data_IF_527988147995
#
_entry.id   IF_527988147995
#
_cell.length_a   1.000
_cell.length_b   1.000
_cell.length_c   1.000
_cell.angle_alpha   90.00
_cell.angle_beta   90.00
_cell.angle_gamma   90.00
#
_symmetry.space_group_name_H-M   'P 1'
#
loop_
_entity.id
_entity.type
_entity.pdbx_description
1 polymer ?
#
# COMPACT_ATOMS: atom_id res chain seq x y z
N UNK A 1 94.24 30.09 -24.83
CA UNK A 1 92.76 30.43 -23.37
C UNK A 1 92.14 29.22 -23.22
N UNK A 2 91.57 28.71 -22.09
CA UNK A 2 91.15 27.53 -22.20
C UNK A 2 89.70 28.45 -21.64
N UNK A 3 88.69 28.71 -22.63
CA UNK A 3 87.55 28.61 -21.82
C UNK A 3 87.30 27.52 -21.17
N UNK A 4 86.79 28.04 -19.86
CA UNK A 4 85.50 26.89 -18.89
C UNK A 4 83.77 27.16 -19.00
N UNK A 5 83.48 26.58 -19.85
CA UNK A 5 81.97 27.29 -19.75
C UNK A 5 81.28 26.82 -18.01
N UNK A 6 80.68 27.73 -18.06
CA UNK A 6 80.10 27.75 -16.41
C UNK A 6 78.84 27.30 -16.86
N UNK A 7 78.41 25.67 -16.55
CA UNK A 7 77.12 25.61 -16.84
C UNK A 7 76.50 25.96 -15.33
N UNK A 8 75.53 26.33 -15.56
CA UNK A 8 74.64 27.08 -14.72
C UNK A 8 73.81 25.75 -13.94
N UNK A 9 73.73 25.42 -12.54
CA UNK A 9 73.25 24.16 -12.23
C UNK A 9 72.12 24.27 -12.27
N UNK A 10 70.94 23.70 -12.73
CA UNK A 10 69.83 23.56 -13.26
C UNK A 10 69.05 23.27 -11.83
N UNK A 11 68.50 24.40 -11.35
CA UNK A 11 67.45 24.32 -10.55
C UNK A 11 66.39 23.09 -10.55
N UNK A 12 66.68 22.03 -10.24
CA UNK A 12 65.52 20.92 -9.98
C UNK A 12 64.76 21.30 -8.88
N UNK A 13 63.78 21.66 -9.12
CA UNK A 13 63.18 21.69 -7.24
C UNK A 13 62.55 20.30 -6.96
N UNK A 14 63.58 19.87 -6.11
CA UNK A 14 63.61 18.23 -4.86
C UNK A 14 62.76 18.78 -4.32
N UNK A 15 61.52 18.29 -4.86
CA UNK A 15 59.97 18.28 -3.10
C UNK A 15 61.01 17.48 -2.67
N UNK A 16 60.48 17.67 -1.47
CA UNK A 16 61.54 17.16 -0.44
C UNK A 16 60.04 15.57 -0.21
N UNK A 17 61.25 14.67 0.47
CA UNK A 17 60.25 13.45 0.34
C UNK A 17 59.07 13.40 1.38
N UNK A 18 59.52 14.47 2.44
CA UNK A 18 58.52 15.25 3.06
C UNK A 18 57.50 15.35 2.90
N UNK A 19 57.55 16.12 1.88
CA UNK A 19 55.87 16.98 1.24
C UNK A 19 55.21 15.73 0.52
N UNK A 20 55.99 15.02 0.06
CA UNK A 20 54.98 13.55 -0.76
C UNK A 20 54.69 12.50 0.63
N UNK A 21 55.35 12.25 1.33
CA UNK A 21 54.62 11.43 2.94
C UNK A 21 53.96 12.19 3.33
N UNK A 22 53.62 13.88 3.63
CA UNK A 22 52.49 14.39 4.29
C UNK A 22 51.47 14.10 3.02
N UNK A 23 51.58 14.44 2.01
CA UNK A 23 50.03 14.19 1.07
C UNK A 23 49.55 12.72 1.12
N UNK A 24 50.37 12.20 1.13
CA UNK A 24 49.67 10.50 1.04
C UNK A 24 49.28 10.22 2.47
N UNK A 25 49.84 10.77 3.76
CA UNK A 25 49.62 10.83 4.75
C UNK A 25 48.08 11.57 5.03
N UNK A 26 48.08 12.30 4.53
CA UNK A 26 46.88 13.42 4.73
C UNK A 26 45.45 12.77 3.88
N UNK A 27 45.94 11.68 2.46
CA UNK A 27 44.81 11.62 1.76
C UNK A 27 44.37 9.75 2.44
N UNK A 28 45.31 9.49 3.08
CA UNK A 28 44.56 7.98 3.70
C UNK A 28 44.01 8.73 4.86
N UNK A 29 44.41 9.08 5.77
CA UNK A 29 43.92 10.28 7.03
C UNK A 29 42.07 10.71 6.49
N UNK A 30 42.10 11.51 5.34
CA UNK A 30 40.90 11.90 4.75
C UNK A 30 39.89 10.17 4.75
N UNK A 31 40.69 9.25 3.86
CA UNK A 31 39.51 8.20 3.34
C UNK A 31 39.20 7.33 4.45
N UNK A 32 40.56 7.32 6.19
CA UNK A 32 39.64 6.99 7.15
C UNK A 32 38.71 7.66 7.93
N UNK A 33 38.71 9.08 7.77
CA UNK A 33 37.63 9.53 8.42
C UNK A 33 36.64 9.59 7.92
N UNK A 34 36.67 9.38 6.19
CA UNK A 34 35.06 9.17 5.94
C UNK A 34 35.05 7.73 6.12
N UNK A 35 35.92 6.78 6.00
CA UNK A 35 35.17 5.02 6.61
C UNK A 35 34.85 5.16 8.28
N UNK A 36 35.32 5.96 9.08
CA UNK A 36 34.80 5.99 10.15
C UNK A 36 33.25 7.05 9.76
N UNK A 37 33.01 7.51 9.61
CA UNK A 37 32.05 8.89 9.45
C UNK A 37 30.78 7.84 9.00
N UNK A 38 30.84 6.53 8.14
CA UNK A 38 30.30 6.33 7.07
C UNK A 38 29.74 5.17 7.64
N UNK A 39 30.80 4.35 8.89
CA UNK A 39 30.57 3.31 9.62
C UNK A 39 29.26 4.10 10.88
N UNK A 40 29.50 5.08 11.58
CA UNK A 40 28.61 5.95 12.43
C UNK A 40 27.90 6.08 11.97
N UNK A 41 27.46 6.48 10.90
CA UNK A 41 25.63 6.71 9.95
C UNK A 41 24.82 5.74 10.05
N UNK A 42 25.81 4.41 9.38
CA UNK A 42 25.55 3.13 9.06
C UNK A 42 24.54 2.73 10.68
N UNK A 43 25.18 2.55 11.83
CA UNK A 43 25.43 2.56 13.12
C UNK A 43 23.90 3.51 13.29
N UNK A 44 23.87 4.72 12.85
CA UNK A 44 22.98 5.85 13.68
C UNK A 44 21.24 5.18 12.57
N UNK A 45 21.71 4.82 11.65
CA UNK A 45 20.55 4.19 10.55
C UNK A 45 19.89 2.88 11.32
N UNK A 46 20.51 2.79 11.26
CA UNK A 46 20.05 0.66 11.84
C UNK A 46 19.53 1.14 13.51
N UNK A 47 19.55 1.72 14.46
CA UNK A 47 19.05 2.02 15.37
C UNK A 47 17.81 3.11 15.07
N UNK A 48 17.76 4.00 14.51
CA UNK A 48 16.71 4.72 13.48
C UNK A 48 15.61 3.57 13.04
N UNK A 49 16.33 2.53 12.25
CA UNK A 49 15.49 1.30 11.66
C UNK A 49 14.66 0.50 13.00
N UNK A 50 15.25 -0.05 13.53
CA UNK A 50 15.18 -0.57 15.13
C UNK A 50 13.53 0.22 15.72
N UNK A 51 14.03 1.19 15.89
CA UNK A 51 13.17 2.46 16.68
C UNK A 51 11.76 2.63 15.89
N UNK A 52 11.61 2.29 14.56
CA UNK A 52 10.56 2.75 14.11
C UNK A 52 9.76 1.66 13.64
N UNK A 53 10.60 -0.05 13.91
CA UNK A 53 9.55 -1.28 13.75
C UNK A 53 9.28 -1.45 15.11
N UNK A 54 9.82 -0.99 16.24
CA UNK A 54 9.22 -0.91 17.62
C UNK A 54 8.12 -0.10 17.81
N UNK A 55 8.12 1.04 17.44
CA UNK A 55 7.01 2.02 17.69
C UNK A 55 5.66 1.39 16.57
N UNK A 56 6.20 1.28 15.19
CA UNK A 56 5.01 0.26 14.52
C UNK A 56 4.04 -0.48 15.10
N UNK A 57 5.03 -1.50 15.65
CA UNK A 57 4.47 -2.51 16.76
C UNK A 57 3.56 -2.11 17.87
N UNK A 58 3.95 -1.58 18.51
CA UNK A 58 3.07 -0.80 19.77
C UNK A 58 2.05 0.26 19.03
N UNK A 59 1.98 1.25 18.24
CA UNK A 59 1.16 1.43 17.20
C UNK A 59 -0.24 0.80 16.87
N UNK A 60 0.36 -0.64 16.49
CA UNK A 60 -0.86 -1.14 15.87
C UNK A 60 -0.94 -2.00 17.32
N UNK A 61 -0.73 -2.70 18.52
CA UNK A 61 -1.19 -2.92 19.91
C UNK A 61 -2.30 -2.02 20.34
N UNK A 62 -1.73 -0.55 20.17
CA UNK A 62 -2.43 0.31 20.88
C UNK A 62 -3.62 0.40 20.05
N UNK A 63 -3.73 0.67 19.04
CA UNK A 63 -4.89 0.66 18.09
C UNK A 63 -5.94 -0.08 18.54
N UNK A 64 -5.37 -1.76 18.24
CA UNK A 64 -6.08 -2.89 18.39
C UNK A 64 -6.70 -3.07 19.75
N UNK A 65 -6.15 -2.31 20.91
CA UNK A 65 -6.96 -1.79 22.25
C UNK A 65 -7.85 -1.07 22.47
N UNK A 66 -7.63 0.06 21.87
CA UNK A 66 -7.97 1.35 22.03
C UNK A 66 -10.02 1.40 21.00
N UNK A 67 -9.27 1.03 19.59
CA UNK A 67 -10.70 1.26 19.02
C UNK A 67 -10.97 -0.45 18.62
N UNK A 68 -12.46 -0.65 18.62
CA UNK A 68 -13.04 -1.56 18.65
C UNK A 68 -12.91 -2.15 17.44
N UNK A 69 -13.00 -1.13 16.16
CA UNK A 69 -13.23 -1.25 14.37
C UNK A 69 -12.41 -1.11 13.69
N UNK A 70 -11.33 -1.05 14.21
CA UNK A 70 -9.67 -1.25 13.83
C UNK A 70 -9.46 -2.60 13.43
N UNK A 71 -9.22 -2.74 11.99
CA UNK A 71 -9.27 -3.79 11.40
C UNK A 71 -10.08 -4.63 11.40
N UNK A 72 -10.96 -4.61 11.82
CA UNK A 72 -12.04 -5.85 12.43
C UNK A 72 -13.15 -5.77 11.35
N UNK A 73 -12.49 -6.25 9.92
CA UNK A 73 -13.35 -6.36 8.87
C UNK A 73 -13.24 -8.01 8.96
N UNK A 74 -13.33 -9.18 9.39
CA UNK A 74 -12.86 -10.74 8.75
C UNK A 74 -13.72 -11.43 10.06
N UNK A 75 -14.21 -12.13 9.13
CA UNK A 75 -15.25 -13.31 9.35
C UNK A 75 -14.43 -14.89 9.89
N UNK A 76 -14.03 -14.56 10.82
CA UNK A 76 -13.66 -15.66 11.95
C UNK A 76 -14.38 -16.89 12.42
N UNK A 77 -14.10 -18.32 12.78
CA UNK A 77 -14.42 -19.20 13.16
C UNK A 77 -15.23 -19.06 14.38
N UNK A 78 -15.27 -18.15 15.03
CA UNK A 78 -15.87 -17.72 16.27
C UNK A 78 -17.12 -16.94 15.99
N UNK A 79 -17.42 -16.51 14.89
CA UNK A 79 -18.09 -15.04 14.33
C UNK A 79 -19.22 -16.03 14.01
N UNK A 80 -19.04 -17.56 13.09
CA UNK A 80 -20.03 -18.55 12.79
C UNK A 80 -20.40 -19.09 13.99
N UNK A 81 -19.55 -19.51 14.60
CA UNK A 81 -20.27 -19.86 15.98
C UNK A 81 -21.29 -19.20 17.04
N UNK A 82 -21.31 -18.09 17.14
CA UNK A 82 -22.38 -16.64 17.60
C UNK A 82 -23.64 -17.05 16.61
N UNK A 83 -23.35 -17.17 15.68
CA UNK A 83 -24.59 -17.08 14.57
C UNK A 83 -25.17 -18.75 14.41
N UNK A 84 -24.58 -19.72 14.05
CA UNK A 84 -25.28 -20.89 14.74
C UNK A 84 -25.66 -20.76 16.02
N UNK A 85 -25.23 -20.82 17.07
CA UNK A 85 -26.01 -20.89 18.22
C UNK A 85 -27.79 -20.09 18.16
N UNK A 86 -27.46 -19.03 17.84
CA UNK A 86 -28.96 -17.84 17.37
C UNK A 86 -29.88 -18.64 16.44
N UNK A 87 -29.26 -19.19 15.51
CA UNK A 87 -29.66 -20.32 14.43
C UNK A 87 -30.75 -20.97 15.52
N UNK A 88 -29.92 -21.93 16.62
CA UNK A 88 -30.23 -23.21 17.04
C UNK A 88 -31.56 -22.24 17.84
N UNK A 89 -31.23 -21.30 18.84
CA UNK A 89 -32.20 -20.33 19.76
C UNK A 89 -33.66 -20.11 18.71
N UNK A 90 -33.67 -20.31 17.58
CA UNK A 90 -34.60 -19.56 16.42
C UNK A 90 -34.64 -17.51 16.94
N UNK A 91 -33.47 -17.49 16.84
CA UNK A 91 -33.01 -15.50 16.43
C UNK A 91 -32.93 -15.70 15.46
N UNK A 92 -33.16 -14.49 14.94
CA UNK A 92 -32.40 -13.65 14.06
C UNK A 92 -30.65 -13.79 13.78
N UNK A 93 -30.76 -14.52 12.60
CA UNK A 93 -29.11 -14.94 12.45
C UNK A 93 -28.94 -14.30 11.09
N UNK A 94 -27.54 -14.54 10.56
CA UNK A 94 -26.52 -14.22 9.02
C UNK A 94 -26.48 -14.35 8.23
N UNK A 95 -26.49 -16.30 8.39
CA UNK A 95 -26.30 -16.97 7.45
C UNK A 95 -27.77 -17.13 6.39
N UNK A 96 -27.84 -16.87 5.13
CA UNK A 96 -26.58 -16.95 4.33
C UNK A 96 -26.05 -15.23 3.99
N UNK A 97 -24.82 -14.93 3.97
CA UNK A 97 -24.46 -13.77 4.08
C UNK A 97 -24.50 -13.67 2.10
N UNK A 98 -25.01 -12.31 1.83
CA UNK A 98 -25.43 -11.99 0.42
C UNK A 98 -23.60 -11.26 0.03
N UNK A 99 -22.96 -11.50 -1.40
CA UNK A 99 -22.21 -10.93 -1.86
C UNK A 99 -22.00 -9.37 -1.55
N UNK A 100 -23.34 -9.34 -2.06
CA UNK A 100 -23.75 -7.58 -1.95
C UNK A 100 -23.24 -6.82 -0.44
N UNK A 101 -23.59 -7.81 0.33
CA UNK A 101 -23.80 -7.07 2.08
C UNK A 101 -22.05 -7.62 2.20
N UNK A 102 -21.59 -8.76 2.03
CA UNK A 102 -20.08 -8.62 1.99
C UNK A 102 -19.06 -7.71 1.74
N UNK A 103 -19.74 -7.03 0.33
CA UNK A 103 -19.07 -5.92 -0.10
C UNK A 103 -18.96 -4.65 0.37
N UNK A 104 -20.31 -4.04 0.90
CA UNK A 104 -20.98 -2.97 1.14
C UNK A 104 -20.00 -2.81 2.48
N UNK A 105 -19.73 -3.99 3.43
CA UNK A 105 -18.89 -3.89 4.62
C UNK A 105 -17.64 -4.30 4.44
N UNK A 106 -17.17 -4.45 3.31
CA UNK A 106 -15.88 -4.82 3.04
C UNK A 106 -15.46 -5.97 3.81
N UNK A 107 -16.16 -7.23 3.96
CA UNK A 107 -16.28 -8.53 4.52
C UNK A 107 -15.01 -9.44 4.42
N UNK A 108 -14.10 -9.55 5.16
CA UNK A 108 -12.73 -10.65 4.45
C UNK A 108 -12.75 -11.79 5.26
N UNK A 109 -12.49 -12.83 4.42
CA UNK A 109 -12.22 -13.92 5.70
C UNK A 109 -10.36 -14.15 5.78
N UNK A 110 -10.38 -14.55 6.84
CA UNK A 110 -8.51 -14.03 7.17
C UNK A 110 -7.25 -15.07 6.51
N UNK A 111 -8.04 -16.12 5.43
CA UNK A 111 -7.47 -16.48 4.87
C UNK A 111 -7.76 -15.92 3.22
N UNK A 112 -7.81 -14.87 2.92
CA UNK A 112 -8.02 -14.14 1.72
C UNK A 112 -6.74 -13.58 1.20
N UNK A 113 -7.45 -13.70 -0.67
CA UNK A 113 -5.49 -12.77 -1.02
C UNK A 113 -5.78 -11.40 -0.92
N UNK A 114 -4.50 -10.65 -0.58
CA UNK A 114 -3.85 -9.34 -0.30
C UNK A 114 -5.43 -7.88 -0.87
N UNK A 115 -5.51 -7.28 -0.43
CA UNK A 115 -6.19 -6.01 -0.48
C UNK A 115 -5.34 -5.01 -1.46
N UNK A 116 -6.01 -4.41 -2.11
CA UNK A 116 -4.83 -3.09 -3.00
C UNK A 116 -3.97 -1.98 -1.97
N UNK A 117 -4.70 -1.95 -0.84
CA UNK A 117 -4.72 -1.42 0.23
C UNK A 117 -3.17 -1.90 1.10
N UNK A 118 -3.47 -3.19 1.22
CA UNK A 118 -2.33 -4.27 2.30
C UNK A 118 -0.71 -3.93 1.56
N UNK A 119 -1.54 -4.42 0.32
CA UNK A 119 -0.30 -4.53 -0.90
C UNK A 119 0.77 -2.86 -0.95
N UNK A 120 -0.08 -1.94 -1.17
CA UNK A 120 0.88 -0.58 -0.75
C UNK A 120 1.22 -0.27 0.41
N UNK A 121 0.84 -0.90 1.07
CA UNK A 121 1.19 -0.46 3.51
C UNK A 121 2.07 -1.59 3.37
N UNK A 122 2.60 -2.91 2.04
CA UNK A 122 3.79 -3.23 2.48
C UNK A 122 4.83 -2.68 1.75
N UNK A 123 4.45 -1.71 0.66
CA UNK A 123 5.63 -1.24 0.42
C UNK A 123 6.83 -0.59 0.87
N UNK A 124 6.69 0.12 2.10
CA UNK A 124 7.66 0.46 3.63
C UNK A 124 8.77 -0.39 3.66
N UNK A 125 8.22 -1.11 4.47
CA UNK A 125 8.23 -2.57 5.29
C UNK A 125 9.59 -3.28 3.79
N UNK A 126 8.99 -3.69 2.90
CA UNK A 126 10.14 -3.88 1.91
C UNK A 126 11.26 -3.01 1.78
N UNK A 127 10.66 -1.52 0.81
CA UNK A 127 11.52 -0.63 0.76
C UNK A 127 12.97 -1.03 2.07
N UNK A 128 12.64 -0.80 3.36
CA UNK A 128 14.05 -0.73 4.42
C UNK A 128 14.18 -2.26 4.37
N UNK A 129 13.94 -3.35 4.06
CA UNK A 129 14.44 -4.74 3.93
C UNK A 129 15.08 -4.80 2.72
N UNK A 130 14.77 -4.20 1.57
CA UNK A 130 15.51 -3.72 0.23
C UNK A 130 16.99 -2.98 0.64
N UNK A 131 16.46 -1.96 0.84
CA UNK A 131 17.95 -1.13 1.82
C UNK A 131 18.91 -1.37 2.41
N UNK A 132 18.34 -2.17 3.31
CA UNK A 132 19.43 -3.11 4.34
C UNK A 132 20.41 -4.41 3.28
N UNK A 133 19.44 -4.97 2.37
CA UNK A 133 20.19 -6.22 1.61
C UNK A 133 21.08 -5.43 0.44
N UNK A 134 20.57 -4.10 0.15
CA UNK A 134 22.16 -3.33 -0.87
C UNK A 134 22.98 -2.74 -0.06
N UNK A 135 22.82 -2.60 1.49
CA UNK A 135 23.63 -1.99 2.24
C UNK A 135 24.91 -2.82 2.12
N UNK A 136 23.95 -4.42 2.79
CA UNK A 136 24.75 -5.30 3.28
C UNK A 136 26.09 -5.46 2.29
N UNK A 137 25.11 -5.43 0.84
CA UNK A 137 25.77 -6.26 -0.05
C UNK A 137 27.18 -5.50 -0.52
N UNK A 138 26.62 -4.18 -0.62
CA UNK A 138 28.09 -2.74 -0.86
C UNK A 138 29.07 -3.00 0.06
N UNK A 139 28.72 -3.37 1.49
CA UNK A 139 29.94 -3.71 2.72
C UNK A 139 30.99 -4.81 2.24
N UNK A 140 30.39 -6.14 1.76
CA UNK A 140 31.00 -7.29 1.07
C UNK A 140 31.09 -6.75 -0.03
N UNK A 141 31.26 -6.25 -0.96
CA UNK A 141 31.83 -5.69 -2.08
C UNK A 141 33.30 -4.80 -2.12
N UNK A 142 32.82 -3.86 -1.01
CA UNK A 142 33.88 -2.70 -0.55
C UNK A 142 35.05 -4.25 0.06
N UNK A 143 34.53 -4.58 0.53
CA UNK A 143 35.57 -5.51 1.93
C UNK A 143 36.22 -6.48 0.40
N UNK A 144 35.46 -7.27 -0.28
CA UNK A 144 36.21 -7.98 -1.23
C UNK A 144 37.15 -7.19 -2.24
N UNK A 145 37.11 -5.82 -2.22
CA UNK A 145 37.86 -4.95 -3.44
C UNK A 145 39.03 -4.60 -2.66
N UNK A 146 38.65 -4.69 -0.99
CA UNK A 146 39.95 -4.17 -0.04
C UNK A 146 41.10 -5.38 -0.26
N UNK A 147 40.61 -6.28 0.30
CA UNK A 147 41.17 -8.08 0.01
C UNK A 147 41.97 -7.85 -1.30
N UNK A 148 41.39 -7.97 -2.47
CA UNK A 148 41.95 -7.87 -4.06
C UNK A 148 43.23 -7.02 -4.11
N UNK A 149 43.21 -5.44 -3.47
CA UNK A 149 44.11 -4.48 -3.52
C UNK A 149 45.10 -4.77 -2.17
N UNK A 150 45.01 -5.38 -0.99
CA UNK A 150 46.03 -5.86 -0.28
C UNK A 150 46.96 -7.16 -0.73
N UNK A 151 45.90 -8.00 -1.52
CA UNK A 151 46.73 -9.03 -2.62
C UNK A 151 47.40 -8.94 -3.45
N UNK A 152 47.02 -7.51 -4.17
CA UNK A 152 47.68 -7.74 -5.46
C UNK A 152 48.74 -6.46 -5.33
N UNK A 153 49.53 -6.44 -4.46
CA UNK A 153 50.19 -5.31 -4.18
C UNK A 153 51.87 -5.29 -5.40
N UNK A 154 52.10 -6.35 -5.79
CA UNK A 154 52.98 -5.99 -7.20
C UNK A 154 52.92 -4.94 -7.75
N UNK A 155 52.62 -3.87 -7.52
CA UNK A 155 52.68 -2.23 -7.85
C UNK A 155 51.94 -2.42 -9.20
N UNK A 156 50.39 -2.86 -9.71
CA UNK A 156 49.52 -2.74 -10.43
C UNK A 156 48.51 -2.97 -10.13
N UNK A 157 47.87 -1.49 -10.05
CA UNK A 157 46.21 -1.69 -9.62
C UNK A 157 45.74 -0.40 -9.08
N UNK A 158 44.48 -0.44 -9.05
CA UNK A 158 43.94 1.31 -8.96
C UNK A 158 44.56 2.03 -7.22
N UNK A 159 44.79 1.89 -6.52
CA UNK A 159 45.31 2.07 -5.52
C UNK A 159 46.85 2.28 -5.69
N UNK A 160 47.73 1.26 -6.25
CA UNK A 160 49.19 1.50 -7.16
C UNK A 160 49.37 2.63 -7.67
N UNK A 161 48.19 2.79 -9.19
CA UNK A 161 48.19 4.13 -9.73
C UNK A 161 47.75 5.24 -9.05
N UNK A 162 46.64 5.31 -7.89
CA UNK A 162 46.33 6.11 -7.15
C UNK A 162 47.71 6.57 -6.35
N UNK A 163 48.10 5.80 -5.94
CA UNK A 163 49.82 6.31 -5.22
C UNK A 163 50.72 6.20 -5.96
N UNK A 164 50.58 6.41 -7.66
CA UNK A 164 51.38 6.67 -8.73
C UNK A 164 50.99 8.31 -8.65
N UNK A 165 50.51 8.64 -9.02
CA UNK A 165 49.75 9.76 -9.21
C UNK A 165 49.85 10.86 -8.11
N UNK A 166 49.84 10.44 -7.04
CA UNK A 166 49.92 11.28 -5.38
C UNK A 166 51.90 11.22 -5.87
N UNK A 167 52.67 10.81 -6.44
CA UNK A 167 54.06 10.64 -6.63
C UNK A 167 54.30 11.16 -7.79
N UNK A 168 53.39 11.31 -8.28
CA UNK A 168 53.61 12.19 -9.67
C UNK A 168 54.56 13.34 -9.68
N UNK A 169 55.33 14.16 -8.57
CA UNK A 169 55.88 15.04 -9.38
C UNK A 169 57.50 14.42 -9.50
N UNK A 170 57.99 15.50 -10.27
CA UNK A 170 59.40 15.43 -11.15
C UNK A 170 60.56 14.87 -9.86
N UNK A 171 60.29 13.65 -9.83
CA UNK A 171 61.87 13.67 -8.82
C UNK A 171 63.16 12.94 -9.92
N UNK A 172 63.52 13.96 -10.19
CA UNK A 172 64.98 13.57 -10.44
C UNK A 172 66.26 13.26 -9.62
N UNK A 173 66.02 12.54 -8.71
CA UNK A 173 66.96 11.96 -7.40
C UNK A 173 66.62 10.62 -7.16
N UNK A 174 67.50 10.05 -7.95
CA UNK A 174 67.95 8.64 -7.82
C UNK A 174 68.73 8.50 -6.29
N UNK A 175 67.84 8.03 -5.01
CA UNK A 175 68.76 7.57 -4.34
C UNK A 175 68.49 6.70 -3.90
N UNK A 176 69.09 5.70 -3.40
CA UNK A 176 68.76 4.17 -2.84
C UNK A 176 68.80 3.83 -1.41
N UNK A 177 67.34 4.05 -1.73
CA UNK A 177 66.33 3.76 0.24
C UNK A 177 66.28 2.54 -0.13
N UNK A 178 67.08 1.64 0.68
CA UNK A 178 66.54 0.56 1.41
C UNK A 178 65.66 0.51 2.79
N UNK A 179 64.38 0.68 2.03
CA UNK A 179 63.21 0.48 3.02
C UNK A 179 62.88 -0.55 3.05
N UNK A 180 62.79 -0.96 4.66
CA UNK A 180 62.97 -2.27 5.12
C UNK A 180 61.66 -2.78 5.28
N UNK A 181 61.60 -3.90 4.00
CA UNK A 181 59.95 -4.03 3.80
C UNK A 181 59.25 -5.37 4.82
N UNK A 182 60.34 -5.93 5.74
CA UNK A 182 59.98 -6.89 6.57
C UNK A 182 58.55 -6.04 7.71
N UNK A 183 58.17 -4.96 7.68
CA UNK A 183 56.78 -4.22 8.91
C UNK A 183 55.82 -4.00 7.47
N UNK A 184 55.58 -4.76 6.71
CA UNK A 184 54.82 -4.17 5.84
C UNK A 184 53.95 -5.39 5.44
N UNK A 185 53.98 -6.61 5.47
CA UNK A 185 53.49 -8.12 5.70
C UNK A 185 52.51 -8.04 6.62
N UNK A 186 51.54 -6.98 6.12
CA UNK A 186 49.89 -7.97 6.46
C UNK A 186 49.26 -8.30 5.63
N UNK A 187 49.16 -10.10 5.85
CA UNK A 187 48.50 -11.04 5.01
C UNK A 187 47.02 -11.02 5.04
N UNK A 188 46.70 -10.56 3.77
CA UNK A 188 45.58 -10.38 3.56
C UNK A 188 44.40 -11.89 3.80
N UNK A 189 43.91 -11.72 5.22
CA UNK A 189 43.17 -12.90 4.50
C UNK A 189 41.65 -13.07 3.99
N UNK A 190 41.76 -14.27 3.34
CA UNK A 190 40.49 -13.95 2.35
C UNK A 190 39.28 -14.00 2.92
N UNK A 191 38.33 -13.65 2.29
CA UNK A 191 36.61 -13.58 2.65
C UNK A 191 36.32 -15.14 2.77
N UNK A 192 35.67 -15.61 4.10
CA UNK A 192 35.31 -16.97 3.79
C UNK A 192 33.90 -17.05 3.08
N UNK A 193 33.61 -17.13 1.77
CA UNK A 193 32.55 -16.74 1.08
C UNK A 193 31.14 -18.22 1.61
N UNK A 194 32.00 -19.23 2.08
CA UNK A 194 31.04 -20.23 2.73
C UNK A 194 30.39 -19.73 4.02
N UNK A 195 31.15 -18.76 4.78
CA UNK A 195 30.49 -18.38 5.93
C UNK A 195 29.70 -16.75 5.57
N UNK A 196 30.18 -15.91 4.87
CA UNK A 196 29.65 -14.82 4.06
C UNK A 196 27.62 -15.61 3.73
N UNK A 197 27.98 -16.73 2.64
CA UNK A 197 26.89 -16.96 1.90
C UNK A 197 25.96 -17.63 3.04
N UNK A 198 26.65 -18.65 3.95
CA UNK A 198 25.73 -19.21 4.33
C UNK A 198 24.80 -18.39 6.03
N UNK A 199 26.06 -17.74 6.75
CA UNK A 199 25.76 -17.01 8.05
C UNK A 199 25.07 -15.45 7.50
N UNK A 200 25.35 -15.03 6.66
CA UNK A 200 24.83 -13.30 6.15
C UNK A 200 23.87 -13.27 5.44
N UNK A 201 24.05 -14.09 3.84
CA UNK A 201 23.77 -13.52 2.76
C UNK A 201 22.03 -14.14 2.72
N UNK A 202 22.18 -15.90 3.41
CA UNK A 202 21.12 -16.24 3.10
C UNK A 202 19.83 -16.18 4.12
N UNK A 203 20.06 -15.55 5.16
CA UNK A 203 18.96 -15.25 6.05
C UNK A 203 18.44 -13.83 6.16
N UNK A 204 19.49 -13.00 5.28
CA UNK A 204 18.84 -11.76 4.74
C UNK A 204 18.02 -12.06 3.60
N UNK A 205 18.70 -12.89 2.15
CA UNK A 205 17.80 -13.37 1.54
C UNK A 205 16.68 -14.30 1.94
N UNK A 206 16.46 -14.72 2.66
CA UNK A 206 15.31 -15.28 3.10
C UNK A 206 14.30 -14.67 3.91
N UNK A 207 14.56 -13.49 4.72
CA UNK A 207 13.78 -12.23 5.73
C UNK A 207 13.31 -11.56 3.75
N UNK A 208 13.98 -11.15 3.10
CA UNK A 208 13.75 -10.29 1.96
C UNK A 208 12.66 -11.12 1.11
N UNK A 209 12.81 -12.20 1.01
CA UNK A 209 11.78 -13.37 -0.04
C UNK A 209 10.82 -13.63 0.98
N UNK A 210 10.94 -13.57 2.39
CA UNK A 210 9.14 -13.80 3.48
C UNK A 210 8.32 -12.51 3.42
N UNK A 211 9.26 -11.21 3.21
CA UNK A 211 8.67 -10.23 3.35
C UNK A 211 8.23 -9.86 1.81
N UNK A 212 8.42 -9.96 0.57
CA UNK A 212 7.79 -10.10 -0.48
C UNK A 212 6.87 -10.71 -0.46
N UNK A 213 6.96 -12.26 -0.45
CA UNK A 213 5.62 -13.27 -0.25
C UNK A 213 4.79 -13.20 1.02
N UNK A 214 5.14 -12.76 1.77
CA UNK A 214 4.28 -13.53 3.18
C UNK A 214 4.19 -11.98 4.29
N UNK A 215 4.40 -10.68 3.30
CA UNK A 215 4.27 -9.43 4.07
C UNK A 215 3.04 -8.97 4.80
N UNK A 216 2.02 -9.44 3.84
CA UNK A 216 0.27 -9.02 4.31
C UNK A 216 0.40 -10.31 5.09
N UNK A 217 0.64 -11.35 4.80
CA UNK A 217 0.24 -13.19 5.89
C UNK A 217 0.81 -12.77 7.31
N UNK A 218 1.99 -12.23 7.26
CA UNK A 218 2.77 -11.80 8.41
C UNK A 218 2.17 -10.80 9.29
N UNK A 219 1.05 -9.76 8.60
CA UNK A 219 0.55 -8.82 9.60
C UNK A 219 -0.96 -9.23 9.86
N UNK A 220 -1.54 -10.15 9.22
CA UNK A 220 -2.99 -11.05 9.75
C UNK A 220 -2.66 -11.77 10.75
N UNK A 221 -1.10 -12.74 10.41
CA UNK A 221 -1.29 -13.61 11.69
C UNK A 221 -0.39 -13.07 12.69
N UNK A 222 -0.02 -11.70 12.77
CA UNK A 222 0.26 -11.10 13.92
C UNK A 222 -0.58 -10.81 14.85
N UNK A 223 -1.94 -10.08 13.68
CA UNK A 223 -3.30 -9.42 14.22
C UNK A 223 -4.05 -10.90 14.85
N UNK A 224 -4.32 -11.91 14.05
CA UNK A 224 -4.88 -13.22 14.61
C UNK A 224 -4.60 -13.86 15.68
N UNK A 225 -3.07 -14.41 15.62
CA UNK A 225 -2.52 -15.55 16.28
C UNK A 225 -1.75 -14.88 17.66
N UNK A 226 -0.74 -13.73 17.22
CA UNK A 226 -0.55 -13.28 17.82
C UNK A 226 -1.42 -12.25 19.24
N UNK A 227 -1.23 -11.18 18.74
CA UNK A 227 -2.56 -10.39 19.21
C UNK A 227 -3.64 -10.75 19.73
N UNK A 228 -4.80 -11.39 18.90
CA UNK A 228 -5.89 -12.22 19.11
C UNK A 228 -5.71 -13.01 20.62
N UNK A 229 -4.42 -13.93 20.65
CA UNK A 229 -4.40 -14.72 21.43
C UNK A 229 -3.87 -14.14 23.03
N UNK A 230 -3.08 -13.35 22.83
CA UNK A 230 -2.71 -12.22 23.76
C UNK A 230 -3.88 -11.83 24.67
N UNK A 231 -4.84 -11.00 23.92
CA UNK A 231 -5.63 -10.59 24.08
C UNK A 231 -7.18 -11.23 23.77
N UNK A 232 -7.29 -12.32 24.34
CA UNK A 232 -8.78 -12.88 24.06
C UNK A 232 -9.54 -12.32 24.07
N UNK A 233 -9.69 -11.72 25.67
CA UNK A 233 -10.92 -10.83 25.60
C UNK A 233 -11.15 -9.90 25.04
N UNK A 234 -10.53 -8.91 24.63
CA UNK A 234 -10.61 -8.03 23.66
C UNK A 234 -10.79 -8.60 22.06
N UNK A 235 -9.89 -9.71 21.89
CA UNK A 235 -10.56 -10.43 20.50
C UNK A 235 -12.19 -10.83 20.48
N UNK A 236 -12.52 -11.54 21.52
CA UNK A 236 -13.69 -11.51 21.67
C UNK A 236 -14.94 -10.72 21.77
N UNK A 237 -14.52 -9.60 22.56
CA UNK A 237 -15.44 -8.73 22.32
C UNK A 237 -15.39 -7.66 20.70
N UNK A 238 -14.07 -7.89 19.80
CA UNK A 238 -14.74 -7.21 18.74
C UNK A 238 -15.10 -7.92 17.67
N UNK A 239 -15.25 -9.47 18.19
CA UNK A 239 -16.08 -10.18 16.51
C UNK A 239 -17.60 -9.90 17.22
N UNK A 240 -17.74 -10.12 18.59
CA UNK A 240 -19.40 -9.98 18.69
C UNK A 240 -19.54 -8.25 18.52
N UNK A 241 -18.87 -7.27 18.44
CA UNK A 241 -18.99 -5.99 18.10
C UNK A 241 -19.52 -5.85 16.39
N UNK A 242 -18.38 -6.67 15.86
CA UNK A 242 -18.95 -6.78 14.47
C UNK A 242 -19.96 -7.58 13.96
N UNK A 243 -20.59 -8.91 14.52
CA UNK A 243 -21.56 -9.33 14.74
C UNK A 243 -22.81 -8.22 14.62
N UNK A 244 -22.85 -7.93 15.73
CA UNK A 244 -24.11 -6.89 16.08
C UNK A 244 -24.09 -5.53 15.68
N UNK A 245 -22.75 -5.60 14.43
CA UNK A 245 -23.46 -4.38 13.49
C UNK A 245 -23.54 -4.61 12.15
N UNK A 246 -23.18 -5.88 11.86
CA UNK A 246 -23.83 -6.45 10.49
C UNK A 246 -25.55 -6.96 10.93
N UNK A 247 -25.33 -7.58 12.07
CA UNK A 247 -27.50 -8.00 12.66
C UNK A 247 -28.38 -6.60 12.37
N UNK A 248 -27.33 -5.51 12.73
CA UNK A 248 -28.00 -3.90 13.12
C UNK A 248 -28.49 -3.54 11.38
N UNK A 249 -27.24 -3.72 10.68
CA UNK A 249 -27.22 -3.52 9.17
C UNK A 249 -28.44 -3.67 8.54
N UNK A 250 -28.46 -5.14 8.49
CA UNK A 250 -29.50 -5.96 7.90
C UNK A 250 -30.98 -5.98 8.70
N UNK A 251 -31.11 -5.92 9.94
CA UNK A 251 -32.16 -5.39 10.48
C UNK A 251 -32.71 -4.15 10.32
N UNK A 252 -32.26 -2.73 10.08
CA UNK A 252 -32.40 -1.65 9.96
C UNK A 252 -32.63 -1.41 8.18
N UNK A 253 -31.41 -2.21 7.53
CA UNK A 253 -31.90 -2.25 5.93
C UNK A 253 -33.51 -2.78 5.52
N UNK A 254 -33.75 -3.72 6.54
CA UNK A 254 -34.96 -4.45 6.27
C UNK A 254 -36.04 -3.72 6.46
N UNK A 255 -35.97 -2.52 7.80
CA UNK A 255 -37.21 -2.06 8.14
C UNK A 255 -36.99 -0.82 7.37
N UNK A 256 -35.84 0.18 7.21
CA UNK A 256 -35.89 1.19 6.05
C UNK A 256 -36.60 0.62 4.62
N UNK A 257 -36.51 -0.73 3.88
CA UNK A 257 -36.88 -1.53 2.78
C UNK A 257 -38.41 -1.20 2.98
N UNK A 258 -38.95 -1.54 4.10
CA UNK A 258 -40.44 -2.25 4.16
C UNK A 258 -40.96 -0.84 4.10
N UNK A 259 -40.42 0.15 5.21
CA UNK A 259 -40.97 1.65 5.06
C UNK A 259 -41.10 2.35 3.84
N UNK A 260 -40.47 2.36 3.00
CA UNK A 260 -40.18 2.86 1.35
C UNK A 260 -41.47 2.25 0.97
N UNK A 261 -41.53 0.68 0.78
CA UNK A 261 -42.57 0.19 -0.06
C UNK A 261 -43.84 0.56 0.42
N UNK A 262 -43.70 0.52 2.00
CA UNK A 262 -45.21 1.10 2.38
C UNK A 262 -45.70 2.72 2.21
N UNK A 263 -44.82 3.68 2.19
CA UNK A 263 -44.84 5.27 1.40
C UNK A 263 -44.94 4.93 -0.32
N UNK A 264 -44.57 3.56 -0.74
CA UNK A 264 -44.83 4.11 -2.26
C UNK A 264 -45.85 3.61 -2.95
N UNK A 265 -46.63 2.76 -2.06
CA UNK A 265 -48.12 1.66 -2.26
C UNK A 265 -49.13 3.12 -2.08
N UNK A 266 -49.06 3.52 -0.70
CA UNK A 266 -49.31 4.88 -0.18
C UNK A 266 -49.65 5.97 -1.25
N UNK A 267 -48.51 6.25 -1.50
CA UNK A 267 -48.74 7.40 -2.47
C UNK A 267 -49.39 7.08 -4.19
N UNK A 268 -49.09 5.37 -4.51
CA UNK A 268 -49.66 5.20 -5.77
C UNK A 268 -51.37 5.01 -5.49
N UNK A 269 -51.86 4.63 -4.11
CA UNK A 269 -53.52 4.63 -4.19
C UNK A 269 -53.85 5.91 -4.20
N UNK A 270 -53.05 7.40 -3.70
CA UNK A 270 -53.28 8.61 -3.35
C UNK A 270 -53.79 9.15 -5.01
N UNK A 271 -52.76 8.45 -5.94
CA UNK A 271 -52.46 9.11 -7.18
C UNK A 271 -54.11 8.30 -7.74
N UNK A 272 -53.93 7.40 -7.28
CA UNK A 272 -55.21 5.92 -8.15
C UNK A 272 -56.61 7.45 -7.74
N UNK A 273 -56.56 7.34 -6.31
CA UNK A 273 -57.95 8.42 -5.82
C UNK A 273 -58.23 9.26 -6.66
N UNK A 274 -57.29 10.43 -6.67
CA UNK A 274 -57.07 11.92 -7.46
C UNK A 274 -57.46 11.43 -8.94
N UNK A 275 -57.04 10.61 -9.67
CA UNK A 275 -57.63 10.46 -10.69
C UNK A 275 -58.93 9.65 -10.88
N UNK A 276 -59.02 8.84 -9.90
CA UNK A 276 -60.46 8.47 -10.00
C UNK A 276 -61.72 9.52 -9.74
N UNK A 277 -61.12 10.33 -8.86
CA UNK A 277 -61.87 11.51 -8.45
C UNK A 277 -62.03 12.74 -9.54
N UNK A 278 -60.80 13.00 -10.32
CA UNK A 278 -61.05 13.73 -11.57
C UNK A 278 -61.98 13.10 -12.76
N UNK A 279 -62.05 11.86 -13.21
CA UNK A 279 -62.70 10.80 -13.96
C UNK A 279 -64.39 11.11 -13.54
N UNK A 280 -64.90 10.87 -12.36
CA UNK A 280 -66.31 11.29 -11.79
C UNK A 280 -66.46 12.44 -12.11
N UNK A 281 -65.50 13.65 -11.80
CA UNK A 281 -66.27 15.24 -11.74
C UNK A 281 -66.30 15.52 -13.34
N UNK A 282 -65.33 15.03 -14.33
CA UNK A 282 -65.33 15.12 -15.33
C UNK A 282 -66.58 14.44 -16.11
N UNK A 283 -67.19 13.13 -15.63
CA UNK A 283 -68.34 12.61 -16.08
C UNK A 283 -69.61 13.19 -15.40
N UNK A 284 -69.59 13.65 -14.23
CA UNK A 284 -70.58 14.92 -14.13
C UNK A 284 -70.64 15.87 -15.02
N UNK A 285 -69.19 16.90 -14.86
CA UNK A 285 -69.60 18.31 -16.27
C UNK A 285 -70.04 18.13 -17.64
N UNK A 286 -69.74 16.02 -17.99
CA UNK A 286 -69.75 16.18 -19.39
C UNK A 286 -71.62 15.56 -19.43
N UNK A 287 -72.30 14.81 -17.95
CA UNK A 287 -74.02 14.61 -18.15
C UNK A 287 -74.53 15.75 -18.37
N UNK A 288 -73.92 17.13 -18.23
CA UNK A 288 -74.50 18.30 -18.41
C UNK A 288 -74.64 18.80 -19.91
N UNK A 289 -73.94 17.96 -20.76
CA UNK A 289 -73.78 18.56 -22.13
C UNK A 289 -73.99 17.35 -23.21
N UNK A 290 -75.14 17.21 -24.26
CA UNK A 290 -75.29 16.83 -25.34
C UNK A 290 -74.41 15.53 -25.97
N UNK A 291 -74.65 14.17 -26.31
CA UNK A 291 -73.99 13.30 -26.64
C UNK A 291 -72.93 13.16 -27.65
N UNK A 292 -72.65 13.82 -28.31
CA UNK A 292 -71.82 14.11 -29.47
C UNK A 292 -70.28 14.29 -28.96
N UNK A 293 -69.84 14.99 -28.15
CA UNK A 293 -68.54 14.93 -27.53
C UNK A 293 -67.61 14.32 -26.76
N UNK A 294 -68.37 13.21 -26.66
CA UNK A 294 -67.63 11.99 -25.55
C UNK A 294 -66.66 11.52 -26.16
N UNK A 295 -67.06 11.52 -27.61
CA UNK A 295 -65.55 10.59 -28.50
C UNK A 295 -63.97 11.66 -28.27
N UNK A 296 -64.26 13.09 -28.35
CA UNK A 296 -63.26 13.52 -28.65
C UNK A 296 -62.81 13.91 -27.34
N UNK A 297 -63.23 13.64 -25.85
CA UNK A 297 -62.69 13.84 -24.72
C UNK A 297 -62.18 12.76 -24.41
N UNK A 298 -62.37 10.93 -25.08
CA UNK A 298 -61.37 10.55 -24.35
C UNK A 298 -60.53 10.37 -25.38
N UNK A 299 -60.55 10.72 -26.23
CA UNK A 299 -59.12 11.16 -27.20
C UNK A 299 -58.00 12.27 -26.57
N UNK A 300 -58.68 13.19 -26.62
CA UNK A 300 -57.70 14.03 -25.44
C UNK A 300 -57.04 14.22 -24.35
N UNK A 301 -57.50 13.02 -23.52
CA UNK A 301 -57.03 12.52 -21.70
C UNK A 301 -56.22 11.28 -22.04
N UNK A 302 -56.84 10.62 -23.39
CA UNK A 302 -55.69 9.56 -23.58
C UNK A 302 -54.31 10.08 -24.44
N UNK A 303 -54.51 11.27 -24.95
CA UNK A 303 -53.25 12.15 -25.69
C UNK A 303 -52.12 12.73 -24.55
N UNK A 304 -53.18 13.72 -23.88
CA UNK A 304 -52.43 14.27 -22.75
C UNK A 304 -51.91 13.79 -21.46
N UNK A 305 -52.52 12.05 -21.14
CA UNK A 305 -51.68 10.95 -20.18
C UNK A 305 -50.43 10.40 -21.32
N UNK A 306 -50.45 10.83 -22.33
CA UNK A 306 -49.54 9.88 -23.34
C UNK A 306 -48.05 11.08 -22.91
N UNK A 307 -48.63 12.29 -23.74
CA UNK A 307 -47.42 13.17 -23.62
C UNK A 307 -47.19 13.68 -22.19
N UNK A 308 -47.59 13.35 -20.99
CA UNK A 308 -47.55 13.47 -20.05
C UNK A 308 -46.17 12.34 -19.39
N UNK A 309 -46.52 11.20 -19.57
CA UNK A 309 -45.94 10.45 -19.59
C UNK A 309 -44.62 10.38 -20.27
N UNK A 310 -44.36 10.58 -21.14
CA UNK A 310 -43.04 11.42 -22.52
C UNK A 310 -42.14 12.20 -21.40
N UNK A 311 -42.97 13.40 -21.12
CA UNK A 311 -42.16 14.38 -20.78
C UNK A 311 -41.94 13.89 -19.22
N UNK A 312 -42.13 12.98 -18.64
CA UNK A 312 -41.73 12.53 -16.89
C UNK A 312 -40.57 10.97 -17.18
N UNK A 313 -40.72 10.50 -18.67
CA UNK A 313 -39.38 9.82 -19.53
C UNK A 313 -38.17 11.07 -19.33
N UNK A 314 -38.58 11.97 -20.11
CA UNK A 314 -37.41 12.90 -20.53
C UNK A 314 -36.78 13.92 -19.76
N UNK A 315 -37.72 14.11 -18.39
CA UNK A 315 -36.89 14.99 -17.23
C UNK A 315 -36.37 13.49 -16.15
N UNK A 316 -36.91 12.15 -16.48
CA UNK A 316 -35.67 11.47 -15.46
C UNK A 316 -34.45 11.03 -16.66
N UNK A 317 -34.16 11.34 -17.83
CA UNK A 317 -33.21 11.19 -18.94
C UNK A 317 -32.74 12.26 -18.70
N UNK A 318 -33.32 13.87 -18.07
CA UNK A 318 -32.54 15.02 -17.73
C UNK A 318 -31.49 15.10 -16.18
N UNK A 319 -32.29 14.23 -15.53
CA UNK A 319 -32.16 13.85 -14.53
C UNK A 319 -30.54 13.40 -14.17
N UNK A 320 -30.56 12.33 -15.00
CA UNK A 320 -29.14 11.81 -15.38
C UNK A 320 -28.18 12.15 -15.94
N UNK A 321 -27.98 13.53 -16.71
CA UNK A 321 -26.90 14.09 -16.94
C UNK A 321 -26.43 14.85 -16.55
N UNK A 322 -27.18 15.87 -15.53
CA UNK A 322 -27.09 16.97 -14.30
C UNK A 322 -26.41 16.47 -12.65
N UNK A 323 -26.13 15.09 -12.68
CA UNK A 323 -25.39 14.84 -11.80
C UNK A 323 -24.18 14.27 -11.77
N UNK A 324 -23.15 15.29 -12.24
CA UNK A 324 -22.06 15.37 -12.39
C UNK A 324 -21.03 16.42 -11.22
N UNK A 325 -21.81 16.61 -10.13
CA UNK A 325 -20.65 17.31 -9.11
C UNK A 325 -21.68 16.85 -7.83
N UNK A 326 -21.22 15.75 -7.47
CA UNK A 326 -21.59 15.42 -5.92
C UNK A 326 -21.12 13.73 -6.16
N UNK A 327 -19.51 14.01 -5.88
CA UNK A 327 -18.98 12.48 -5.20
C UNK A 327 -19.09 12.46 -3.64
N UNK A 328 -19.95 11.20 -3.25
CA UNK A 328 -19.38 9.99 -2.45
C UNK A 328 -20.56 9.01 -2.03
N UNK A 329 -21.02 8.22 -1.54
CA UNK A 329 -21.98 7.32 -1.72
C UNK A 329 -22.81 6.89 -3.36
N UNK A 330 -21.87 5.61 -3.97
CA UNK A 330 -22.69 4.66 -4.33
C UNK A 330 -22.40 3.14 -3.89
N UNK A 331 -23.60 2.25 -3.68
CA UNK A 331 -23.43 1.08 -5.34
C UNK A 331 -24.65 0.68 -6.26
N UNK A 332 -24.66 1.81 -7.20
CA UNK A 332 -26.15 1.38 -7.84
C UNK A 332 -24.98 1.15 -9.00
N UNK A 333 -24.80 -0.20 -9.30
CA UNK A 333 -24.23 -0.31 -10.95
C UNK A 333 -24.79 -2.23 -10.78
N UNK A 334 -25.85 -2.78 -10.59
CA UNK A 334 -26.54 -3.88 -10.79
C UNK A 334 -27.75 -3.43 -11.31
N UNK A 335 -28.56 -2.47 -11.49
CA UNK A 335 -29.55 -2.60 -12.07
C UNK A 335 -30.16 -2.17 -14.04
N UNK A 336 -28.90 -2.47 -14.17
CA UNK A 336 -29.30 -2.13 -16.13
C UNK A 336 -29.84 -3.19 -16.88
N UNK A 337 -29.93 -4.76 -16.19
CA UNK A 337 -29.95 -6.02 -16.62
C UNK A 337 -31.14 -6.34 -16.66
N UNK A 338 -31.58 -5.82 -15.64
CA UNK A 338 -32.89 -6.56 -15.28
C UNK A 338 -34.60 -5.51 -15.66
N UNK A 339 -34.31 -4.83 -16.35
CA UNK A 339 -35.14 -3.60 -17.19
C UNK A 339 -35.31 -3.32 -18.85
N UNK A 340 -34.82 -4.63 -19.23
CA UNK A 340 -35.15 -5.23 -20.76
C UNK A 340 -35.98 -6.40 -20.88
N UNK A 341 -36.39 -7.07 -19.90
CA UNK A 341 -37.61 -7.88 -19.93
C UNK A 341 -38.93 -7.19 -19.99
N UNK A 342 -39.58 -6.34 -19.40
CA UNK A 342 -40.55 -5.39 -19.11
C UNK A 342 -41.22 -4.27 -20.08
N UNK A 343 -40.78 -4.14 -21.35
CA UNK A 343 -40.96 -3.40 -22.54
C UNK A 343 -41.93 -4.31 -24.03
N UNK A 344 -42.07 -5.49 -23.59
CA UNK A 344 -42.89 -6.47 -24.38
C UNK A 344 -43.87 -6.48 -24.16
N UNK A 345 -44.96 -5.90 -23.32
CA UNK A 345 -46.80 -6.52 -23.47
C UNK A 345 -47.33 -5.10 -23.20
N UNK A 346 -48.17 -5.08 -24.42
CA UNK A 346 -49.62 -4.31 -24.66
C UNK A 346 -49.73 -2.89 -24.35
N UNK A 347 -49.70 -2.25 -25.38
CA UNK A 347 -51.29 -1.49 -25.25
C UNK A 347 -51.22 -1.56 -27.73
N UNK A 348 -52.88 -2.29 -27.47
CA UNK A 348 -53.07 -2.31 -29.00
C UNK A 348 -53.77 -0.53 -29.47
#
# INVERSE_FOLDING_TARGET
MHYRAIVEPRNIRIYGIKEVKYRIAQNFRFLKIILITFKQVLGCLFIIMIYTIFRDAVEMIRNYLSDIDFNNVFLTPYFWHIDRKREQEGKIFLYPLSKAEMRANNLMQPISPPTKVEIRDSWLPLAKFTFLFVTVLFVIFVDYIFYEIIFNIDGTGFVADLVRQMLEFDYTGHRNATMSLEKCIYNPVSPDWSYVGKYILSPLAIMLLLQVIFGYVIKRAVLFYVIGNIFRKRNKARIIHLYNKMLFVRTNGRKLARARIRFQVERRILEREEIRRKSMINATQIGISSPRNIANIHLQIGIETCHKVEEFNAAKGQMSTNTSTLAHYSPIRKWKKFWISYSKLGCV
#
